data_IF_942444506711
#
_entry.id   IF_942444506711
#
_cell.length_a   1.000
_cell.length_b   1.000
_cell.length_c   1.000
_cell.angle_alpha   90.00
_cell.angle_beta   90.00
_cell.angle_gamma   90.00
#
_symmetry.space_group_name_H-M   'P 1'
#
loop_
_entity.id
_entity.type
_entity.pdbx_description
1 polymer ?
#
# COMPACT_ATOMS: atom_id res chain seq x y z
N UNK A 1 32.25 42.60 -22.26
CA UNK A 1 30.62 42.11 -23.06
C UNK A 1 30.46 41.00 -21.81
N UNK A 2 29.42 40.76 -20.96
CA UNK A 2 28.91 40.49 -19.89
C UNK A 2 28.00 39.93 -20.17
N UNK A 3 28.13 38.49 -20.78
CA UNK A 3 26.32 37.54 -20.64
C UNK A 3 26.24 37.18 -19.06
N UNK A 4 25.22 37.79 -19.27
CA UNK A 4 23.99 37.21 -17.64
C UNK A 4 23.40 35.84 -18.24
N UNK A 5 23.85 35.43 -17.53
CA UNK A 5 23.19 33.45 -17.41
C UNK A 5 21.63 34.22 -16.35
N UNK A 6 21.00 34.07 -17.15
CA UNK A 6 19.54 33.86 -16.33
C UNK A 6 19.24 32.56 -15.68
N UNK A 7 18.79 32.52 -14.33
CA UNK A 7 18.67 30.98 -13.26
C UNK A 7 17.11 30.86 -14.03
N UNK A 8 16.82 30.36 -15.15
CA UNK A 8 15.52 29.90 -15.74
C UNK A 8 15.36 28.22 -14.61
N UNK A 9 15.98 27.66 -14.63
CA UNK A 9 16.47 26.13 -14.35
C UNK A 9 15.52 26.15 -12.63
N UNK A 10 16.01 26.88 -11.64
CA UNK A 10 15.70 27.06 -10.54
C UNK A 10 13.90 27.33 -9.79
N UNK A 11 13.56 28.54 -10.89
CA UNK A 11 12.18 28.12 -10.72
C UNK A 11 10.99 27.45 -11.10
N UNK A 12 11.59 26.55 -11.96
CA UNK A 12 10.60 25.51 -12.55
C UNK A 12 10.80 24.44 -11.65
N UNK A 13 12.15 24.16 -11.10
CA UNK A 13 12.38 23.01 -10.25
C UNK A 13 11.28 23.41 -8.95
N UNK A 14 11.35 24.62 -8.19
CA UNK A 14 10.34 24.88 -7.01
C UNK A 14 8.95 24.82 -7.69
N UNK A 15 8.55 25.01 -8.49
CA UNK A 15 6.75 24.78 -8.89
C UNK A 15 6.70 23.28 -9.22
N UNK A 16 7.61 22.51 -9.55
CA UNK A 16 7.51 20.73 -9.41
C UNK A 16 7.18 20.24 -8.37
N UNK A 17 8.35 21.13 -7.10
CA UNK A 17 7.91 20.18 -6.10
C UNK A 17 6.85 20.31 -5.26
N UNK A 18 5.83 21.80 -5.28
CA UNK A 18 5.11 22.54 -5.07
C UNK A 18 4.10 21.67 -5.46
N UNK A 19 3.68 21.28 -7.22
CA UNK A 19 2.86 20.21 -7.62
C UNK A 19 2.70 19.23 -6.97
N UNK A 20 3.79 18.62 -6.40
CA UNK A 20 3.83 17.42 -6.36
C UNK A 20 3.35 17.34 -4.47
N UNK A 21 3.66 18.22 -3.94
CA UNK A 21 3.01 18.31 -2.38
C UNK A 21 1.56 18.54 -2.38
N UNK A 22 1.06 19.24 -3.77
CA UNK A 22 -0.62 19.44 -3.58
C UNK A 22 -1.15 17.81 -3.98
N UNK A 23 -0.26 16.98 -5.17
CA UNK A 23 -0.82 15.90 -5.72
C UNK A 23 -0.78 15.03 -4.71
N UNK A 24 -0.09 14.81 -3.67
CA UNK A 24 0.00 14.32 -2.90
C UNK A 24 -0.82 14.28 -1.21
N UNK A 25 -1.08 15.54 -1.06
CA UNK A 25 -2.14 15.91 -0.34
C UNK A 25 -3.77 15.93 -0.97
N UNK A 26 -3.84 15.72 -2.49
CA UNK A 26 -4.75 16.12 -2.50
C UNK A 26 -5.33 14.54 -3.19
N UNK A 27 -4.50 13.72 -3.25
CA UNK A 27 -4.62 12.22 -3.50
C UNK A 27 -4.99 11.67 -2.39
N UNK A 28 -4.94 12.08 -0.78
CA UNK A 28 -5.58 11.77 0.57
C UNK A 28 -7.02 12.50 0.23
N UNK A 29 -7.45 13.57 -0.53
CA UNK A 29 -8.59 14.07 0.07
C UNK A 29 -9.92 12.90 -0.58
N UNK A 30 -9.59 12.82 -2.08
CA UNK A 30 -10.88 12.54 -2.79
C UNK A 30 -11.22 10.59 -3.08
N UNK A 31 -10.34 9.77 -2.02
CA UNK A 31 -10.64 8.69 -1.77
C UNK A 31 -11.35 7.98 -0.98
N UNK A 32 -12.17 8.09 -0.17
CA UNK A 32 -13.01 7.31 0.55
C UNK A 32 -14.27 7.02 0.73
N UNK A 33 -14.28 5.89 -0.25
CA UNK A 33 -15.16 4.82 0.27
C UNK A 33 -15.64 3.75 0.93
N UNK A 34 -14.06 3.34 1.73
CA UNK A 34 -14.06 2.27 2.72
C UNK A 34 -15.23 2.32 3.75
N UNK A 35 -16.15 1.73 4.30
CA UNK A 35 -16.66 1.81 5.41
C UNK A 35 -16.06 0.64 6.20
N UNK A 36 -15.77 0.94 7.33
CA UNK A 36 -15.76 -0.11 8.38
C UNK A 36 -16.39 -0.75 9.38
N UNK A 37 -17.52 -0.40 9.57
CA UNK A 37 -18.39 -0.08 10.26
C UNK A 37 -19.17 -1.48 10.28
N UNK A 38 -19.31 -2.10 11.31
CA UNK A 38 -20.28 -3.49 11.11
C UNK A 38 -22.10 -2.57 11.07
N UNK A 39 -22.67 -2.93 10.29
CA UNK A 39 -24.25 -1.93 9.63
C UNK A 39 -24.80 -3.32 11.06
N UNK A 40 -25.09 -2.81 11.89
CA UNK A 40 -25.85 -3.75 12.82
C UNK A 40 -27.00 -3.37 13.16
N UNK A 41 -28.05 -2.78 12.14
CA UNK A 41 -29.44 -2.50 13.05
C UNK A 41 -30.24 -3.19 11.89
N UNK A 42 -29.89 -3.78 10.52
CA UNK A 42 -30.58 -4.70 9.90
C UNK A 42 -30.30 -5.74 9.83
N UNK A 43 -29.89 -6.81 11.04
CA UNK A 43 -29.09 -7.85 10.58
C UNK A 43 -28.79 -9.27 10.93
N UNK A 44 -29.93 -10.15 10.97
CA UNK A 44 -29.98 -11.77 11.53
C UNK A 44 -28.82 -12.57 10.51
N UNK A 45 -27.87 -11.61 9.65
CA UNK A 45 -26.76 -12.57 8.99
C UNK A 45 -25.57 -11.31 9.14
N UNK A 46 -25.60 -10.84 9.86
CA UNK A 46 -24.06 -9.81 10.65
C UNK A 46 -22.80 -10.40 10.26
N UNK A 47 -22.82 -11.96 10.97
CA UNK A 47 -21.40 -12.65 10.71
C UNK A 47 -20.69 -12.52 9.02
N UNK A 48 -21.41 -12.97 8.23
CA UNK A 48 -21.19 -12.43 6.80
C UNK A 48 -20.22 -11.39 6.53
N UNK A 49 -21.27 -10.15 7.07
CA UNK A 49 -20.80 -8.41 6.63
C UNK A 49 -19.42 -8.24 7.16
N UNK A 50 -19.24 -8.46 8.75
CA UNK A 50 -18.08 -7.89 9.36
C UNK A 50 -16.73 -8.99 9.13
N UNK A 51 -17.10 -9.86 8.40
CA UNK A 51 -16.32 -11.04 7.92
C UNK A 51 -15.51 -11.24 6.58
N UNK A 52 -16.62 -10.33 6.01
CA UNK A 52 -16.06 -9.66 4.70
C UNK A 52 -15.48 -8.05 4.93
N UNK A 53 -15.86 -7.36 5.46
CA UNK A 53 -15.06 -6.25 6.00
C UNK A 53 -13.62 -6.08 6.44
N UNK A 54 -13.44 -7.03 7.34
CA UNK A 54 -12.07 -7.49 8.44
C UNK A 54 -11.07 -8.06 7.27
N UNK A 55 -11.24 -8.85 6.26
CA UNK A 55 -10.95 -9.72 5.66
C UNK A 55 -10.44 -8.96 4.09
N UNK A 56 -11.30 -7.81 3.77
CA UNK A 56 -10.59 -6.97 2.67
C UNK A 56 -9.98 -5.81 3.62
N UNK A 57 -10.01 -5.24 4.59
CA UNK A 57 -9.06 -4.33 4.88
C UNK A 57 -7.57 -5.22 5.19
N UNK A 58 -7.78 -6.51 5.31
CA UNK A 58 -6.09 -7.00 5.88
C UNK A 58 -5.91 -7.59 4.57
N UNK A 59 -6.45 -7.56 3.88
CA UNK A 59 -6.24 -8.13 2.92
C UNK A 59 -5.26 -6.25 1.78
N UNK A 60 -6.33 -5.03 2.18
CA UNK A 60 -5.72 -3.60 1.81
C UNK A 60 -4.57 -3.63 2.60
N UNK A 61 -4.12 -3.81 3.85
CA UNK A 61 -2.80 -3.99 4.50
C UNK A 61 -1.85 -4.40 4.26
N UNK A 62 -2.08 -5.84 3.53
CA UNK A 62 -0.69 -6.11 3.01
C UNK A 62 0.12 -6.07 1.52
N UNK A 63 -0.32 -4.79 1.27
CA UNK A 63 0.16 -4.16 0.33
C UNK A 63 1.87 -3.82 0.83
N UNK A 64 3.24 -3.78 0.15
CA UNK A 64 4.34 -3.33 0.18
C UNK A 64 4.76 -2.33 -0.67
N UNK A 65 6.04 -1.60 -0.30
CA UNK A 65 6.35 -0.34 -1.28
C UNK A 65 6.88 -1.46 -2.29
N UNK A 66 6.99 -0.78 -4.00
CA UNK A 66 8.12 -1.35 -4.19
C UNK A 66 9.28 -0.69 -4.40
N UNK A 67 10.04 -1.30 -3.85
CA UNK A 67 11.42 -0.75 -4.04
C UNK A 67 12.24 -1.39 -4.99
N UNK A 68 13.01 -0.61 -5.92
CA UNK A 68 13.83 -1.34 -6.93
C UNK A 68 15.07 -1.46 -6.27
N UNK A 69 15.29 -2.48 -6.34
CA UNK A 69 17.14 -3.35 -5.54
C UNK A 69 18.00 -2.57 -6.45
N UNK A 70 18.12 -2.26 -7.96
CA UNK A 70 19.03 -1.57 -8.48
C UNK A 70 18.96 -0.10 -8.17
N UNK A 71 18.22 0.49 -7.78
CA UNK A 71 17.99 1.85 -7.87
C UNK A 71 19.58 2.43 -7.31
N UNK A 72 20.41 3.29 -6.93
CA UNK A 72 21.38 3.47 -6.22
C UNK A 72 20.54 4.31 -5.01
N UNK A 73 19.15 5.32 -5.36
CA UNK A 73 18.47 5.83 -4.38
C UNK A 73 18.15 5.22 -3.20
N UNK A 74 18.92 5.67 -2.08
CA UNK A 74 18.00 5.10 -1.08
C UNK A 74 16.61 5.77 0.32
N UNK A 75 16.34 6.52 -0.30
CA UNK A 75 14.80 6.97 0.82
C UNK A 75 13.88 6.93 -0.74
N UNK A 76 12.89 6.18 -0.08
CA UNK A 76 11.86 5.80 -1.10
C UNK A 76 10.18 6.24 -0.21
N UNK A 77 9.65 7.35 -1.12
CA UNK A 77 8.05 7.60 -0.61
C UNK A 77 7.11 7.24 -1.92
N UNK A 78 6.09 6.27 -1.28
CA UNK A 78 5.18 5.78 -2.31
C UNK A 78 3.84 6.07 -1.78
N UNK A 79 2.72 6.63 -2.55
CA UNK A 79 1.58 7.46 -2.06
C UNK A 79 0.89 6.74 -3.00
N UNK A 80 -0.19 6.72 -2.81
CA UNK A 80 -1.71 6.10 -3.77
C UNK A 80 -2.92 5.56 -3.05
N UNK A 81 -3.45 4.54 -4.17
CA UNK A 81 -4.80 4.01 -3.70
C UNK A 81 -5.14 2.74 -4.08
N UNK A 82 -5.62 1.88 -3.20
CA UNK A 82 -5.72 0.52 -3.86
C UNK A 82 -7.44 0.53 -3.44
N UNK A 83 -8.16 0.24 -5.13
CA UNK A 83 -9.74 -0.12 -5.08
C UNK A 83 -10.32 -1.51 -5.01
N UNK A 84 -11.03 -2.06 -5.14
CA UNK A 84 -11.73 -3.48 -4.93
C UNK A 84 -12.16 -3.30 -6.86
N UNK A 85 -11.90 -4.34 -7.26
CA UNK A 85 -12.14 -4.56 -8.73
C UNK A 85 -13.73 -4.88 -8.89
N UNK A 86 -14.75 -6.04 -7.95
CA UNK A 86 -15.64 -6.23 -7.25
C UNK A 86 -16.42 -5.15 -6.42
N UNK A 87 -17.63 -4.90 -6.31
CA UNK A 87 -18.79 -4.62 -5.44
C UNK A 87 -18.74 -4.87 -4.42
N UNK A 88 -18.55 -3.83 -3.69
CA UNK A 88 -18.92 -4.97 -1.59
C UNK A 88 -20.03 -4.40 -1.55
N UNK A 89 -21.09 -4.83 -1.60
CA UNK A 89 -22.16 -4.73 -1.89
C UNK A 89 -23.22 -3.36 -3.06
N UNK A 90 -23.11 -2.04 -2.30
CA UNK A 90 -23.37 -1.24 -3.70
C UNK A 90 -22.04 -0.79 -4.64
N UNK A 91 -21.06 -0.68 -3.82
CA UNK A 91 -19.58 0.58 -3.59
C UNK A 91 -18.59 -0.50 -4.36
N UNK A 92 -17.50 0.33 -4.69
CA UNK A 92 -16.53 -0.03 -5.07
C UNK A 92 -15.23 0.96 -3.36
N UNK A 93 -14.87 -0.40 -3.03
CA UNK A 93 -13.93 -0.02 -1.85
C UNK A 93 -12.59 0.83 -2.62
N UNK A 94 -12.23 1.76 -1.73
CA UNK A 94 -11.14 2.23 -2.01
C UNK A 94 -10.30 2.85 -0.77
N UNK A 95 -8.97 2.41 -0.56
CA UNK A 95 -7.79 2.70 0.26
C UNK A 95 -6.97 3.57 0.12
N UNK A 96 -6.66 4.44 0.52
CA UNK A 96 -5.39 5.33 0.48
C UNK A 96 -4.50 4.08 1.10
N UNK A 97 -2.80 4.27 0.44
CA UNK A 97 -1.65 4.10 0.46
C UNK A 97 -0.93 5.08 0.90
N UNK A 98 0.03 5.19 2.06
CA UNK A 98 1.57 5.75 2.10
C UNK A 98 2.15 4.72 2.50
N UNK A 99 3.54 4.40 1.72
CA UNK A 99 4.36 3.86 2.13
C UNK A 99 5.99 4.91 2.48
N UNK A 100 6.64 4.05 3.69
CA UNK A 100 8.36 4.67 3.00
C UNK A 100 8.88 3.37 3.21
N UNK A 101 10.14 3.56 2.44
CA UNK A 101 11.37 2.66 2.72
C UNK A 101 12.57 3.38 2.72
N UNK A 102 13.30 2.66 3.36
CA UNK A 102 14.75 2.95 3.09
C UNK A 102 15.82 1.95 3.10
N UNK A 103 16.48 2.00 2.06
CA UNK A 103 17.42 0.71 1.67
C UNK A 103 18.95 1.15 2.69
N UNK A 104 19.01 -0.13 3.47
CA UNK A 104 19.87 0.25 4.90
C UNK A 104 21.33 -0.28 3.68
N UNK A 105 21.31 -1.31 3.21
CA UNK A 105 22.22 -2.16 2.25
C UNK A 105 21.78 -2.45 0.71
N UNK A 106 22.52 -2.73 -0.02
CA UNK A 106 21.84 -2.75 -1.18
C UNK A 106 20.74 -3.89 -1.82
N UNK A 107 20.89 -5.10 -0.47
CA UNK A 107 20.37 -6.31 -0.63
C UNK A 107 19.12 -6.06 0.54
N UNK A 108 19.05 -5.18 1.26
CA UNK A 108 18.39 -4.75 3.01
C UNK A 108 17.34 -3.42 2.62
N UNK A 109 16.60 -3.35 3.07
CA UNK A 109 15.63 -2.31 3.24
C UNK A 109 14.76 -2.48 3.91
N UNK A 110 14.41 -1.36 5.18
CA UNK A 110 13.38 -1.19 5.75
C UNK A 110 12.07 -0.46 5.17
N UNK A 111 11.12 -1.11 5.42
CA UNK A 111 10.04 -0.29 5.06
C UNK A 111 8.45 0.33 6.21
N UNK A 112 8.19 0.94 6.22
CA UNK A 112 6.55 1.44 7.19
C UNK A 112 5.56 2.01 6.51
N UNK A 113 4.87 2.18 7.02
CA UNK A 113 3.33 2.86 6.80
C UNK A 113 3.48 3.67 8.08
N UNK A 114 3.18 4.44 7.84
CA UNK A 114 2.57 6.02 9.18
C UNK A 114 1.69 6.78 8.49
N UNK A 115 0.38 6.26 8.66
CA UNK A 115 -0.99 7.73 8.38
C UNK A 115 -2.37 7.23 8.74
N UNK A 116 -2.75 8.69 8.72
CA UNK A 116 -4.45 8.48 8.87
C UNK A 116 -5.05 8.77 8.28
N UNK A 117 -6.44 8.83 8.18
CA UNK A 117 -7.72 9.87 7.60
C UNK A 117 -8.83 9.48 7.88
N UNK A 118 -9.64 10.25 7.38
CA UNK A 118 -10.65 10.21 7.60
C UNK A 118 -11.93 9.24 6.91
N UNK A 119 -12.72 8.35 7.49
CA UNK A 119 -13.31 7.86 7.36
C UNK A 119 -14.92 7.76 7.61
N UNK A 120 -16.23 7.32 7.32
CA UNK A 120 -17.54 7.85 7.56
C UNK A 120 -17.05 7.07 8.98
N UNK A 121 -17.50 8.35 9.99
CA UNK A 121 -17.54 8.44 11.46
C UNK A 121 -16.44 7.89 11.72
N UNK A 122 -15.26 8.08 11.51
CA UNK A 122 -14.35 6.97 11.72
C UNK A 122 -12.79 8.02 11.55
N UNK A 123 -11.78 8.10 12.47
CA UNK A 123 -10.40 8.07 12.28
C UNK A 123 -9.76 6.96 12.06
N UNK A 124 -9.44 6.26 10.76
CA UNK A 124 -8.44 4.66 10.98
C UNK A 124 -6.91 5.44 10.50
N UNK A 125 -6.43 4.95 11.26
CA UNK A 125 -4.76 4.82 11.38
C UNK A 125 -4.21 3.27 10.91
N UNK A 126 -3.16 4.08 10.38
CA UNK A 126 -2.46 2.55 9.71
C UNK A 126 -1.00 3.02 10.06
N UNK A 127 -0.35 1.86 11.17
CA UNK A 127 0.93 2.19 11.42
C UNK A 127 1.50 0.33 11.45
N UNK A 128 2.59 0.13 11.01
CA UNK A 128 3.12 -0.49 9.82
C UNK A 128 4.34 -0.51 9.94
N UNK A 129 5.15 -1.74 10.23
CA UNK A 129 6.99 -1.36 9.71
C UNK A 129 7.20 -3.07 9.11
N UNK A 130 7.80 -3.05 8.16
CA UNK A 130 8.78 -4.20 7.75
C UNK A 130 10.12 -4.14 7.11
N UNK A 131 10.72 -5.64 6.48
CA UNK A 131 11.48 -5.53 5.91
C UNK A 131 11.88 -5.87 4.37
N UNK A 132 12.41 -6.09 3.75
CA UNK A 132 12.76 -6.79 2.47
C UNK A 132 14.08 -6.67 2.24
N UNK A 133 14.32 -7.81 1.78
CA UNK A 133 15.35 -8.47 1.54
C UNK A 133 15.68 -8.91 -0.02
N UNK A 134 16.52 -8.39 -0.58
CA UNK A 134 16.83 -8.71 -2.13
C UNK A 134 18.01 -10.47 -2.22
N UNK A 135 17.59 -10.83 -3.30
CA UNK A 135 19.02 -11.71 -3.57
C UNK A 135 18.38 -12.10 -5.33
N UNK A 136 19.37 -12.77 -5.61
CA UNK A 136 19.33 -13.09 -7.05
C UNK A 136 20.92 -14.13 -7.18
N UNK A 137 21.01 -14.51 -8.58
CA UNK A 137 22.28 -15.05 -9.29
C UNK A 137 22.67 -13.84 -10.12
N UNK A 138 23.91 -13.95 -9.97
CA UNK A 138 25.31 -13.62 -10.66
C UNK A 138 25.15 -11.82 -10.47
N UNK A 139 24.96 -10.88 -10.80
CA UNK A 139 25.49 -9.48 -9.92
C UNK A 139 24.01 -8.67 -10.18
N UNK A 140 22.63 -9.42 -10.05
CA UNK A 140 21.15 -9.41 -10.03
C UNK A 140 20.77 -9.67 -9.11
N UNK A 141 19.86 -8.64 -8.18
CA UNK A 141 19.36 -8.29 -7.27
C UNK A 141 17.99 -8.70 -7.40
N UNK A 142 17.37 -9.92 -8.23
CA UNK A 142 16.33 -9.76 -8.92
C UNK A 142 15.07 -10.48 -8.21
N UNK A 143 15.18 -11.02 -7.02
CA UNK A 143 13.91 -11.39 -5.76
C UNK A 143 14.42 -10.64 -4.49
N UNK A 144 12.91 -10.32 -4.11
CA UNK A 144 12.58 -10.11 -2.91
C UNK A 144 11.95 -10.62 -1.99
N UNK A 145 12.32 -11.25 -0.56
CA UNK A 145 11.37 -11.18 0.08
C UNK A 145 11.05 -10.66 1.23
N UNK A 146 10.00 -10.26 1.41
CA UNK A 146 9.13 -9.17 2.23
C UNK A 146 8.54 -9.86 3.54
N UNK A 147 8.40 -9.00 4.59
CA UNK A 147 8.18 -9.67 5.78
C UNK A 147 7.43 -8.49 6.46
N UNK A 148 6.17 -8.16 6.65
CA UNK A 148 5.19 -6.82 6.97
C UNK A 148 4.51 -6.73 8.33
N UNK A 149 4.39 -6.16 9.43
CA UNK A 149 3.44 -6.24 10.75
C UNK A 149 2.68 -4.83 10.16
N UNK A 150 1.46 -4.43 9.90
CA UNK A 150 0.56 -3.42 9.69
C UNK A 150 -0.42 -3.57 10.93
N UNK A 151 -0.71 -2.23 11.56
CA UNK A 151 -2.13 -2.35 12.63
C UNK A 151 -2.99 -1.17 12.62
N UNK A 152 -4.42 -1.62 12.34
CA UNK A 152 -5.08 -0.87 11.64
C UNK A 152 -6.17 -0.28 13.19
N UNK A 153 -5.93 0.94 13.32
CA UNK A 153 -6.69 1.56 14.85
C UNK A 153 -7.63 2.43 14.42
N UNK A 154 -7.92 3.10 15.65
CA UNK A 154 -8.94 4.36 15.29
C UNK A 154 -10.72 3.80 14.56
N UNK A 155 -10.74 2.66 14.89
CA UNK A 155 -12.31 1.79 14.19
C UNK A 155 -13.13 2.04 15.80
N UNK A 156 -14.25 2.12 15.32
CA UNK A 156 -15.34 2.05 16.37
C UNK A 156 -15.90 0.86 16.41
N UNK A 157 -15.62 -0.24 15.64
CA UNK A 157 -16.06 -1.76 15.99
C UNK A 157 -14.85 -2.33 16.47
N UNK A 158 -13.59 -2.41 15.70
CA UNK A 158 -12.73 -3.45 15.60
C UNK A 158 -11.32 -2.92 15.52
N UNK A 159 -9.82 -3.73 15.65
CA UNK A 159 -8.80 -3.06 15.58
C UNK A 159 -8.25 -4.52 14.65
N UNK A 160 -7.54 -4.29 13.81
CA UNK A 160 -6.46 -5.30 13.03
C UNK A 160 -5.54 -5.14 13.07
N UNK A 161 -4.61 -5.96 13.50
CA UNK A 161 -3.12 -6.81 13.31
C UNK A 161 -3.00 -7.53 11.69
N UNK A 162 -2.52 -7.21 11.14
CA UNK A 162 -1.83 -7.73 9.65
C UNK A 162 -0.57 -8.16 9.47
N UNK A 163 -0.02 -9.10 9.17
CA UNK A 163 1.54 -10.09 9.28
C UNK A 163 1.76 -10.64 7.69
N UNK A 164 2.20 -9.57 6.73
CA UNK A 164 2.29 -10.53 5.70
C UNK A 164 3.95 -10.75 5.52
N UNK A 165 4.08 -12.10 4.15
CA UNK A 165 4.96 -12.40 3.98
C UNK A 165 4.86 -12.91 2.29
N UNK A 166 5.96 -12.00 1.36
CA UNK A 166 5.48 -12.24 0.48
C UNK A 166 6.88 -12.53 -0.56
N UNK A 167 7.12 -13.16 -1.46
CA UNK A 167 8.22 -13.43 -2.29
C UNK A 167 7.73 -12.38 -3.86
N UNK A 168 8.35 -11.87 -4.35
CA UNK A 168 8.32 -11.52 -5.74
C UNK A 168 9.44 -11.43 -6.23
N UNK A 169 9.30 -11.02 -8.17
CA UNK A 169 11.10 -11.32 -9.30
C UNK A 169 10.24 -10.10 -9.24
N UNK A 170 11.61 -9.59 -9.76
CA UNK A 170 11.63 -8.58 -10.39
C UNK A 170 11.93 -8.60 -12.09
N UNK A 171 11.17 -8.34 -12.65
CA UNK A 171 11.52 -8.21 -14.16
C UNK A 171 11.71 -6.88 -14.97
N UNK A 172 12.56 -6.72 -15.33
CA UNK A 172 12.92 -5.47 -16.50
C UNK A 172 13.03 -5.99 -18.00
N UNK A 173 11.42 -5.24 -18.69
CA UNK A 173 11.37 -5.28 -19.99
C UNK A 173 11.15 -3.48 -20.54
N UNK A 174 11.87 -3.17 -21.43
CA UNK A 174 12.17 -1.99 -21.69
C UNK A 174 12.43 -0.83 -21.00
N UNK A 175 11.77 -0.36 -20.58
CA UNK A 175 11.64 1.04 -19.89
C UNK A 175 10.96 0.69 -18.43
N UNK A 176 10.00 -0.47 -18.48
CA UNK A 176 9.03 -1.00 -17.68
C UNK A 176 9.48 -1.79 -16.66
N UNK A 177 9.51 -1.82 -15.24
CA UNK A 177 9.43 -2.99 -14.37
C UNK A 177 8.29 -3.40 -13.90
N UNK A 178 8.43 -4.47 -13.93
CA UNK A 178 7.39 -5.96 -13.41
C UNK A 178 7.92 -6.86 -12.17
N UNK A 179 7.01 -6.27 -11.50
CA UNK A 179 7.02 -7.39 -10.26
C UNK A 179 6.15 -8.41 -9.93
N UNK A 180 6.52 -9.60 -9.86
CA UNK A 180 5.69 -10.62 -10.00
C UNK A 180 5.74 -11.71 -8.83
N UNK A 181 4.73 -11.64 -8.01
CA UNK A 181 4.99 -12.56 -7.28
C UNK A 181 3.49 -13.50 -6.34
N UNK A 182 4.21 -13.82 -5.09
CA UNK A 182 2.76 -14.47 -4.03
C UNK A 182 3.33 -14.43 -3.18
N UNK A 183 2.75 -14.28 -2.01
CA UNK A 183 1.95 -14.39 -0.51
C UNK A 183 1.07 -14.71 0.04
N UNK A 184 1.43 -14.53 1.15
CA UNK A 184 -0.09 -14.72 2.92
C UNK A 184 0.10 -14.00 3.51
N UNK A 185 -0.78 -13.58 3.86
CA UNK A 185 -1.17 -12.16 4.87
C UNK A 185 -1.87 -13.36 6.30
N UNK A 186 -1.39 -13.08 7.28
CA UNK A 186 -1.96 -13.56 8.44
C UNK A 186 -2.77 -12.37 9.43
N UNK A 187 -3.94 -12.33 9.73
CA UNK A 187 -4.47 -11.50 10.39
C UNK A 187 -4.89 -12.02 11.88
N UNK A 188 -5.10 -10.96 12.80
CA UNK A 188 -6.11 -11.14 14.43
C UNK A 188 -6.62 -9.80 14.13
N UNK A 189 -8.06 -9.71 13.72
CA UNK A 189 -8.77 -8.73 14.32
C UNK A 189 -9.48 -9.24 16.15
N UNK A 190 -9.49 -7.87 16.96
CA UNK A 190 -10.51 -7.93 18.04
C UNK A 190 -10.89 -6.77 18.02
N UNK A 191 -12.73 -7.14 18.38
CA UNK A 191 -13.87 -6.36 18.14
C UNK A 191 -13.95 -5.87 20.02
N UNK A 192 -14.13 -4.77 19.63
CA UNK A 192 -14.75 -3.66 20.76
C UNK A 192 -16.41 -4.09 21.69
N UNK A 193 -16.92 -4.17 20.86
CA UNK A 193 -18.51 -4.04 20.96
C UNK A 193 -18.59 -6.04 20.95
N UNK A 194 -19.47 -6.22 21.83
CA UNK A 194 -19.46 -7.90 21.83
C UNK A 194 -21.09 -8.26 21.19
N UNK A 195 -20.41 -8.16 19.55
CA UNK A 195 -21.24 -8.91 18.54
C UNK A 195 -20.97 -10.70 18.92
N UNK A 196 -21.92 -11.23 18.77
CA UNK A 196 -22.03 -12.75 18.66
C UNK A 196 -20.37 -13.43 18.93
N UNK A 197 -20.29 -14.11 19.39
CA UNK A 197 -19.33 -14.76 19.70
C UNK A 197 -18.72 -15.26 18.22
N UNK A 198 -17.25 -15.11 17.89
CA UNK A 198 -16.42 -15.18 18.86
C UNK A 198 -15.31 -13.50 18.82
N UNK A 199 -15.54 -13.18 19.89
CA UNK A 199 -14.56 -11.65 20.41
C UNK A 199 -13.60 -11.36 19.37
N UNK A 200 -12.97 -12.30 18.94
CA UNK A 200 -11.69 -12.30 17.48
C UNK A 200 -12.21 -12.69 16.72
N UNK A 201 -11.88 -12.25 15.44
CA UNK A 201 -11.37 -13.40 14.42
C UNK A 201 -9.62 -13.17 14.10
N UNK A 202 -9.43 -14.34 13.61
CA UNK A 202 -8.03 -14.70 12.92
C UNK A 202 -8.61 -15.50 11.49
N UNK A 203 -7.37 -15.35 10.67
CA UNK A 203 -7.38 -16.06 9.30
C UNK A 203 -6.23 -15.76 8.52
N UNK A 204 -6.13 -16.40 7.00
CA UNK A 204 -4.78 -16.04 6.07
C UNK A 204 -5.72 -15.71 5.05
N UNK A 205 -4.63 -15.26 4.39
CA UNK A 205 -5.09 -14.49 3.09
C UNK A 205 -3.95 -14.88 1.84
N UNK A 206 -3.96 -16.13 0.92
CA UNK A 206 -2.92 -16.23 0.14
C UNK A 206 -3.80 -15.55 -1.13
N UNK A 207 -2.72 -14.99 -1.88
CA UNK A 207 -2.29 -14.26 -2.99
C UNK A 207 -1.57 -14.15 -3.48
N UNK A 208 -1.51 -13.58 -5.03
CA UNK A 208 -0.44 -13.41 -5.89
C UNK A 208 -1.01 -12.10 -6.51
N UNK A 209 0.50 -11.41 -6.84
CA UNK A 209 0.55 -10.33 -6.74
C UNK A 209 1.58 -9.82 -8.08
N UNK A 210 0.94 -8.99 -9.27
CA UNK A 210 1.56 -8.12 -9.99
C UNK A 210 1.44 -6.76 -9.64
N UNK A 211 3.04 -6.02 -10.14
CA UNK A 211 2.86 -4.94 -10.48
C UNK A 211 3.80 -4.35 -11.36
N UNK A 212 3.08 -3.09 -12.57
CA UNK A 212 4.36 -2.47 -13.46
C UNK A 212 4.73 -1.14 -12.89
N UNK A 213 5.92 -0.78 -13.08
CA UNK A 213 6.40 0.53 -12.63
C UNK A 213 7.12 1.35 -13.79
N UNK A 214 6.36 2.50 -13.91
CA UNK A 214 7.09 3.37 -15.10
C UNK A 214 8.21 4.52 -14.68
N UNK A 215 9.32 4.58 -14.63
CA UNK A 215 9.83 5.63 -14.96
C UNK A 215 9.88 6.97 -15.53
N UNK A 216 9.58 7.75 -15.21
CA UNK A 216 8.89 9.14 -15.85
C UNK A 216 9.81 10.32 -15.15
N UNK A 217 10.82 10.92 -15.50
CA UNK A 217 11.48 12.08 -14.69
C UNK A 217 12.17 12.05 -13.48
N UNK A 218 11.13 12.75 -12.45
CA UNK A 218 11.78 12.49 -11.14
C UNK A 218 10.73 11.48 -10.31
N UNK A 219 9.87 10.82 -11.05
CA UNK A 219 9.16 10.27 -10.31
C UNK A 219 8.60 8.45 -11.42
N UNK A 220 8.42 7.37 -10.19
CA UNK A 220 8.05 6.07 -10.82
C UNK A 220 6.37 6.14 -10.57
N UNK A 221 5.64 6.03 -11.60
CA UNK A 221 4.62 5.57 -11.54
C UNK A 221 4.12 4.20 -11.71
N UNK A 222 2.97 3.50 -10.46
CA UNK A 222 2.77 1.97 -11.17
C UNK A 222 1.22 2.15 -11.01
N UNK A 223 1.37 0.60 -11.26
CA UNK A 223 -0.10 0.20 -10.95
C UNK A 223 0.15 -1.40 -10.93
N UNK A 224 -0.47 -1.96 -9.48
CA UNK A 224 -0.26 -3.08 -8.67
C UNK A 224 -1.65 -4.03 -8.79
N UNK A 225 -1.61 -5.05 -8.91
CA UNK A 225 -2.75 -6.21 -8.63
C UNK A 225 -2.25 -7.26 -7.33
N UNK A 226 -3.19 -7.17 -6.98
CA UNK A 226 -3.70 -8.72 -5.77
C UNK A 226 -4.74 -9.14 -6.13
N UNK A 227 -4.40 -10.79 -6.36
CA UNK A 227 -6.07 -11.47 -6.64
C UNK A 227 -5.64 -12.47 -5.90
N UNK A 228 -6.72 -13.03 -4.65
CA UNK A 228 -7.17 -13.88 -4.01
C UNK A 228 -8.73 -14.23 -4.22
N UNK A 229 -8.74 -15.67 -4.28
CA UNK A 229 -10.46 -16.54 -4.73
C UNK A 229 -11.30 -15.60 -3.95
N UNK A 230 -11.79 -14.85 -4.93
CA UNK A 230 -13.33 -14.22 -4.61
C UNK A 230 -12.88 -12.26 -4.34
N UNK A 231 -11.81 -11.95 -4.45
CA UNK A 231 -11.19 -10.81 -4.09
C UNK A 231 -10.27 -10.46 -4.72
N UNK A 232 -10.16 -9.05 -5.41
CA UNK A 232 -9.26 -8.16 -6.12
C UNK A 232 -8.77 -7.27 -5.70
N UNK A 233 -7.62 -6.98 -5.69
CA UNK A 233 -7.34 -5.04 -5.75
C UNK A 233 -6.52 -4.38 -6.55
N UNK A 234 -6.89 -3.26 -7.36
CA UNK A 234 -6.53 -3.12 -8.12
C UNK A 234 -5.33 -1.38 -7.32
N UNK A 235 -4.02 -1.86 -6.83
CA UNK A 235 -3.18 0.06 -6.62
C UNK A 235 -2.51 0.72 -7.90
N UNK A 236 -3.13 1.66 -7.63
CA UNK A 236 -2.54 3.02 -8.01
C UNK A 236 -1.57 3.56 -7.46
N UNK A 237 -0.34 3.79 -7.99
CA UNK A 237 0.90 4.89 -6.82
C UNK A 237 1.86 5.44 -7.73
N UNK A 238 1.79 6.25 -6.81
CA UNK A 238 3.40 7.23 -7.34
C UNK A 238 4.52 7.22 -6.56
N UNK A 239 5.73 7.11 -7.14
CA UNK A 239 6.64 6.98 -5.81
C UNK A 239 7.74 7.70 -6.18
N UNK A 240 8.37 8.62 -5.16
CA UNK A 240 9.77 9.30 -5.43
C UNK A 240 10.89 8.58 -4.50
N UNK A 241 11.59 8.64 -5.14
CA UNK A 241 13.07 8.03 -4.89
C UNK A 241 14.25 9.14 -4.54
N UNK A 242 14.71 9.20 -3.63
CA UNK A 242 15.72 10.56 -3.22
C UNK A 242 16.67 10.06 -2.45
N UNK A 243 17.93 10.39 -2.58
CA UNK A 243 19.35 10.18 -2.54
C UNK A 243 20.02 8.83 -2.79
#
# INVERSE_FOLDING_TARGET
MNLSVHPKGALFSFTMKFIFIILVLTGTIFTQSADFRFDTIACQKCDGHAKSVIRLSSFWLSESPAVDPMSSNRIIIQSGFSSTVRRMWSDYWTYPNLDIAVKVTNNLALTGKVFGFSAPKESPQVLGAGIQYYYGGGDTLNWVSSIQRVDLKGLSHFRLTSLTFDIRKWIEWHSIHFRIGAGSNFFKERSYKGYSEPSSMKGQINFVSADALKSYSFFKYGIGTRIHPGRTLVTFFIQKELF
#
